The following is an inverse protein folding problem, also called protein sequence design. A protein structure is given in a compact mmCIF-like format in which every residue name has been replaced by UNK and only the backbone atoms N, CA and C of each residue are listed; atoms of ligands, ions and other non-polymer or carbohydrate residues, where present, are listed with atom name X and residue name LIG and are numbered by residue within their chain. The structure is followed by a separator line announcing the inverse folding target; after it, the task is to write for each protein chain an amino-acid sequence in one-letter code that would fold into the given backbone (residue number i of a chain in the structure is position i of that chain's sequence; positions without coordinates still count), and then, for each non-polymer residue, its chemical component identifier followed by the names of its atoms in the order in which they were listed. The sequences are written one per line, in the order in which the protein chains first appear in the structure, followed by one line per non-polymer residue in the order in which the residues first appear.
data_IF_407827159530
#
_entry.id   IF_407827159530
#
_cell.length_a   1.000
_cell.length_b   1.000
_cell.length_c   1.000
_cell.angle_alpha   90.00
_cell.angle_beta   90.00
_cell.angle_gamma   90.00
#
_symmetry.space_group_name_H-M   'P 1'
#
loop_
_entity.id
_entity.type
_entity.pdbx_description
1 polymer ?
#
# COMPACT_ATOMS: atom_id res chain seq x y z
N UNK A 1 46.98 -12.45 -10.69
CA UNK A 1 45.85 -13.53 -10.37
C UNK A 1 44.97 -12.51 -9.52
N UNK A 2 45.35 -11.92 -8.32
CA UNK A 2 44.71 -11.23 -7.10
C UNK A 2 43.92 -10.48 -7.25
N UNK A 3 44.16 -9.10 -8.68
CA UNK A 3 43.46 -7.71 -8.84
C UNK A 3 42.19 -8.21 -9.61
N UNK A 4 41.91 -9.44 -10.53
CA UNK A 4 41.11 -9.87 -10.79
C UNK A 4 39.40 -9.61 -9.78
N UNK A 5 40.07 -10.77 -8.58
CA UNK A 5 38.78 -11.44 -7.39
C UNK A 5 38.57 -10.07 -6.74
N UNK A 6 39.22 -8.94 -6.72
CA UNK A 6 38.21 -7.35 -5.94
C UNK A 6 37.39 -6.86 -7.03
N UNK A 7 37.40 -7.17 -8.31
CA UNK A 7 36.03 -6.33 -9.28
C UNK A 7 34.95 -7.55 -8.85
N UNK A 8 34.92 -8.35 -8.77
CA UNK A 8 34.14 -9.22 -8.44
C UNK A 8 33.03 -8.99 -7.13
N UNK A 9 33.73 -8.55 -6.33
CA UNK A 9 32.85 -8.33 -4.60
C UNK A 9 31.89 -7.09 -4.67
N UNK A 10 32.27 -6.86 -5.68
CA UNK A 10 31.50 -5.25 -5.38
C UNK A 10 30.23 -5.09 -6.49
N UNK A 11 29.91 -6.18 -7.16
CA UNK A 11 28.83 -6.56 -7.76
C UNK A 11 27.74 -7.11 -7.49
N UNK A 12 27.74 -7.46 -6.35
CA UNK A 12 27.28 -8.57 -5.50
C UNK A 12 25.88 -7.40 -4.35
N UNK A 13 26.25 -6.22 -4.55
CA UNK A 13 25.25 -5.46 -3.73
C UNK A 13 23.98 -4.44 -4.60
N UNK A 14 23.34 -5.72 -5.42
CA UNK A 14 22.11 -5.31 -6.30
C UNK A 14 20.82 -5.53 -5.18
N UNK A 15 21.00 -3.81 -5.48
CA UNK A 15 20.04 -2.99 -4.14
C UNK A 15 18.69 -4.36 -4.08
N UNK A 16 18.80 -4.48 -2.65
CA UNK A 16 17.50 -5.10 -1.87
C UNK A 16 16.52 -3.55 -2.05
N UNK A 17 15.45 -3.18 -3.34
CA UNK A 17 14.54 -2.91 -3.35
C UNK A 17 13.80 -3.21 -2.32
N UNK A 18 13.55 -2.55 -0.88
CA UNK A 18 12.59 -2.17 0.05
C UNK A 18 11.51 -2.40 -1.14
N UNK A 19 10.61 -3.33 -0.86
CA UNK A 19 8.97 -2.95 -1.55
C UNK A 19 8.76 -2.08 -0.01
N UNK A 20 8.24 -0.57 -0.51
CA UNK A 20 7.87 -0.15 0.68
C UNK A 20 6.24 -0.19 0.76
N UNK A 21 6.19 0.38 1.89
CA UNK A 21 4.61 0.32 2.10
C UNK A 21 3.57 0.92 0.47
N UNK A 22 2.31 0.53 1.18
CA UNK A 22 1.31 0.24 -0.17
C UNK A 22 1.25 2.53 -0.62
N UNK A 23 1.43 3.07 0.24
CA UNK A 23 1.42 4.85 -0.26
C UNK A 23 2.75 4.66 -0.95
N UNK A 24 4.39 4.36 -0.55
CA UNK A 24 5.18 4.53 -1.55
C UNK A 24 5.36 3.89 -2.67
N UNK A 25 4.80 2.89 -2.70
CA UNK A 25 4.62 2.19 -4.21
C UNK A 25 3.48 2.82 -4.96
N UNK A 26 2.54 3.50 -4.05
CA UNK A 26 1.31 4.16 -4.98
C UNK A 26 1.99 5.40 -5.69
N UNK A 27 2.74 6.13 -4.64
CA UNK A 27 3.34 7.28 -4.73
C UNK A 27 4.42 7.55 -6.18
N UNK A 28 5.06 6.64 -5.78
CA UNK A 28 5.79 6.32 -7.16
C UNK A 28 5.02 6.13 -8.99
N UNK A 29 4.21 5.20 -8.38
CA UNK A 29 3.14 5.56 -9.85
C UNK A 29 2.44 7.18 -10.16
N UNK A 30 2.13 7.69 -9.16
CA UNK A 30 1.27 8.73 -9.59
C UNK A 30 1.05 9.94 -8.35
N UNK A 31 2.30 9.91 -7.65
CA UNK A 31 2.37 10.84 -6.68
C UNK A 31 1.17 11.12 -5.53
N UNK A 32 0.96 11.52 -4.65
CA UNK A 32 0.79 11.74 -3.78
C UNK A 32 -1.09 12.39 -3.83
N UNK A 33 -1.40 12.60 -4.70
CA UNK A 33 -2.70 13.39 -5.48
C UNK A 33 -3.41 11.76 -5.73
N UNK A 34 -2.90 11.03 -6.28
CA UNK A 34 -3.82 9.89 -6.54
C UNK A 34 -4.51 9.42 -5.47
N UNK A 35 -4.52 9.76 -3.94
CA UNK A 35 -4.89 9.31 -3.06
C UNK A 35 -5.76 10.77 -2.34
N UNK A 36 -5.20 11.67 -2.17
CA UNK A 36 -5.62 12.92 -1.64
C UNK A 36 -5.71 14.18 -2.31
N UNK A 37 -6.77 14.95 -1.90
CA UNK A 37 -7.39 15.89 -2.63
C UNK A 37 -5.91 17.11 -2.49
N UNK A 38 -5.50 17.38 -4.00
CA UNK A 38 -4.23 18.50 -3.73
C UNK A 38 -3.12 17.98 -2.77
N UNK A 39 -2.69 16.82 -2.34
CA UNK A 39 -2.11 16.25 -1.54
C UNK A 39 -2.35 16.67 -0.19
N UNK A 40 -3.31 16.75 0.32
CA UNK A 40 -3.72 16.51 1.68
C UNK A 40 -4.80 15.49 1.77
N UNK A 41 -5.01 15.20 3.23
CA UNK A 41 -5.58 14.13 3.55
C UNK A 41 -6.82 14.96 3.79
N UNK A 42 -8.17 14.00 3.52
CA UNK A 42 -9.77 14.07 3.72
C UNK A 42 -9.87 13.89 5.41
N UNK A 43 -11.13 15.01 5.82
CA UNK A 43 -11.05 14.54 7.54
C UNK A 43 -11.52 13.40 8.00
N UNK A 44 -12.20 12.76 7.29
CA UNK A 44 -12.95 11.51 7.16
C UNK A 44 -12.95 10.12 5.96
N UNK A 45 -11.80 10.39 5.73
CA UNK A 45 -11.22 8.96 4.77
C UNK A 45 -12.13 8.92 3.18
N UNK A 46 -13.47 9.26 3.23
CA UNK A 46 -13.95 9.16 2.02
C UNK A 46 -13.29 9.47 0.95
N UNK A 47 -12.61 10.36 0.68
CA UNK A 47 -11.64 10.87 -0.68
C UNK A 47 -11.01 9.98 -1.10
N UNK A 48 -10.40 9.44 0.16
CA UNK A 48 -9.11 8.46 -0.37
C UNK A 48 -10.15 6.77 -0.48
N UNK A 49 -10.70 6.66 0.51
CA UNK A 49 -11.74 5.30 -0.21
C UNK A 49 -11.81 5.43 -1.59
N UNK A 50 -12.83 6.47 -2.27
CA UNK A 50 -13.07 6.64 -3.27
C UNK A 50 -12.30 6.48 -4.40
N UNK A 51 -10.65 7.21 -3.79
CA UNK A 51 -9.52 7.25 -4.89
C UNK A 51 -9.23 5.27 -4.86
N UNK A 52 -9.24 4.75 -3.75
CA UNK A 52 -8.97 2.95 -3.72
C UNK A 52 -10.30 2.38 -4.74
N UNK A 53 -11.21 2.81 -4.62
CA UNK A 53 -12.61 1.94 -5.43
C UNK A 53 -12.07 2.31 -7.07
N UNK A 54 -11.85 3.47 -6.62
CA UNK A 54 -11.86 4.05 -8.67
C UNK A 54 -10.55 3.08 -9.24
N UNK A 55 -9.53 2.72 -9.03
CA UNK A 55 -8.78 1.60 -9.55
C UNK A 55 -8.91 0.19 -9.05
N UNK A 56 -10.09 0.05 -7.66
CA UNK A 56 -9.20 -1.45 -7.10
C UNK A 56 -11.21 -2.03 -7.19
N UNK A 57 -12.13 -1.10 -7.68
CA UNK A 57 -13.70 -1.57 -7.18
C UNK A 57 -13.75 -1.41 -5.66
N UNK A 58 -15.41 -1.33 -5.60
CA UNK A 58 -15.56 -1.67 -3.88
C UNK A 58 -15.92 -2.55 -3.39
N UNK A 59 -15.67 -2.98 -2.30
CA UNK A 59 -15.56 -4.11 -1.67
C UNK A 59 -16.63 -4.94 -1.70
N UNK A 60 -17.72 -4.82 -1.91
CA UNK A 60 -18.35 -5.49 -2.58
C UNK A 60 -18.81 -6.58 -3.83
N UNK A 61 -17.39 -5.85 -4.67
CA UNK A 61 -16.92 -6.31 -5.87
C UNK A 61 -15.74 -6.89 -5.88
N UNK A 62 -14.75 -7.30 -5.06
CA UNK A 62 -13.68 -7.28 -4.34
C UNK A 62 -13.80 -9.30 -4.46
N UNK A 63 -12.88 -9.88 -4.98
CA UNK A 63 -13.08 -11.73 -4.99
C UNK A 63 -12.66 -11.95 -3.82
N UNK A 64 -13.27 -11.56 -2.60
CA UNK A 64 -12.73 -11.97 -0.67
C UNK A 64 -13.83 -12.05 -0.49
N UNK A 65 -14.46 -12.79 0.69
CA UNK A 65 -15.09 -13.30 1.73
C UNK A 65 -14.57 -11.65 2.80
N UNK A 66 -13.93 -11.59 2.92
CA UNK A 66 -13.87 -10.69 4.42
C UNK A 66 -13.70 -9.17 3.69
N UNK A 67 -13.40 -8.98 2.31
CA UNK A 67 -13.97 -7.86 1.66
C UNK A 67 -15.42 -7.49 1.67
N UNK A 68 -16.25 -8.42 1.17
CA UNK A 68 -17.44 -8.02 1.03
C UNK A 68 -18.53 -8.47 2.24
N UNK A 69 -17.80 -9.24 3.34
CA UNK A 69 -18.09 -8.81 4.79
C UNK A 69 -18.38 -7.24 5.37
N UNK A 70 -17.12 -6.41 4.94
CA UNK A 70 -17.22 -5.57 5.48
C UNK A 70 -17.54 -4.29 4.68
N UNK A 71 -18.61 -4.37 3.73
CA UNK A 71 -19.05 -3.70 2.52
C UNK A 71 -19.76 -2.54 3.72
N UNK A 72 -19.86 -1.07 3.55
CA UNK A 72 -20.35 -0.21 4.06
C UNK A 72 -20.18 -0.16 5.25
N UNK A 73 -19.14 -0.68 5.87
CA UNK A 73 -19.10 -0.93 7.68
C UNK A 73 -17.84 0.01 7.44
N UNK A 74 -17.19 -0.52 6.57
CA UNK A 74 -15.24 0.20 6.78
C UNK A 74 -14.56 0.79 5.66
N UNK A 75 -13.91 1.59 5.79
CA UNK A 75 -13.07 2.10 4.45
C UNK A 75 -11.76 1.08 4.03
N UNK A 76 -11.45 1.22 2.89
CA UNK A 76 -10.00 0.30 2.45
C UNK A 76 -9.32 0.65 3.63
N UNK A 77 -8.53 1.68 4.29
CA UNK A 77 -7.63 2.35 5.05
C UNK A 77 -7.44 1.74 6.40
N UNK A 78 -8.88 1.13 6.92
CA UNK A 78 -9.51 0.88 8.02
C UNK A 78 -8.70 -0.60 8.28
N UNK A 79 -8.41 -1.08 7.30
CA UNK A 79 -7.81 -2.19 7.43
C UNK A 79 -6.17 -2.33 6.90
N UNK A 80 -6.14 -1.57 5.15
CA UNK A 80 -4.96 -1.13 4.77
C UNK A 80 -4.20 0.17 5.07
N UNK A 81 -3.13 -0.13 6.56
CA UNK A 81 -2.31 1.11 6.95
C UNK A 81 -1.53 1.60 5.80
N UNK A 82 -1.82 2.37 5.06
CA UNK A 82 -1.08 2.26 3.73
C UNK A 82 0.29 3.05 3.96
N UNK A 83 0.26 3.93 4.96
CA UNK A 83 1.43 4.87 5.36
C UNK A 83 2.21 4.07 6.30
N UNK A 84 2.11 2.89 6.45
CA UNK A 84 3.10 2.16 7.69
C UNK A 84 3.51 0.92 7.54
N UNK A 85 4.64 -0.27 7.84
CA UNK A 85 4.70 -1.41 7.18
C UNK A 85 4.20 -2.19 7.91
N UNK A 86 2.58 -2.39 7.50
CA UNK A 86 1.77 -3.18 8.37
C UNK A 86 0.84 -3.97 7.08
N UNK A 87 0.63 -5.22 7.50
CA UNK A 87 -0.48 -6.23 6.71
C UNK A 87 -1.26 -5.84 7.33
N UNK A 88 -2.67 -5.95 6.32
CA UNK A 88 -4.31 -5.98 6.30
C UNK A 88 -4.80 -7.13 7.62
N UNK A 89 -4.37 -8.11 7.45
CA UNK A 89 -4.72 -9.11 8.78
C UNK A 89 -4.42 -8.63 10.32
N UNK A 90 -3.28 -7.45 10.43
CA UNK A 90 -2.78 -7.35 11.48
C UNK A 90 -3.64 -6.30 12.09
N UNK A 91 -4.55 -5.48 11.53
CA UNK A 91 -5.63 -4.53 11.76
C UNK A 91 -6.91 -5.92 11.90
N UNK A 92 -7.12 -6.88 12.39
CA UNK A 92 -8.04 -7.83 12.52
C UNK A 92 -8.40 -7.18 14.23
N UNK A 93 -7.53 -7.56 14.99
CA UNK A 93 -7.45 -7.69 16.09
C UNK A 93 -7.88 -6.54 17.03
N UNK A 94 -7.93 -5.31 15.99
CA UNK A 94 -8.62 -4.12 16.47
C UNK A 94 -10.15 -3.97 16.29
N UNK A 95 -10.76 -4.87 16.33
CA UNK A 95 -12.24 -5.11 16.19
C UNK A 95 -13.06 -6.68 16.56
N UNK A 96 -11.91 -7.54 16.33
CA UNK A 96 -12.36 -9.06 16.70
C UNK A 96 -11.39 -9.46 17.56
#
# INVERSE_FOLDING_TARGET
MFKALVLSILLSFSGAVFAGGIADSHTKMSGCEACHEDGVPSDDGAFENEACASCHGPLKELDSDVHKNHEGAMLCNDCHLVHEEALAKDSCSRCH
#
